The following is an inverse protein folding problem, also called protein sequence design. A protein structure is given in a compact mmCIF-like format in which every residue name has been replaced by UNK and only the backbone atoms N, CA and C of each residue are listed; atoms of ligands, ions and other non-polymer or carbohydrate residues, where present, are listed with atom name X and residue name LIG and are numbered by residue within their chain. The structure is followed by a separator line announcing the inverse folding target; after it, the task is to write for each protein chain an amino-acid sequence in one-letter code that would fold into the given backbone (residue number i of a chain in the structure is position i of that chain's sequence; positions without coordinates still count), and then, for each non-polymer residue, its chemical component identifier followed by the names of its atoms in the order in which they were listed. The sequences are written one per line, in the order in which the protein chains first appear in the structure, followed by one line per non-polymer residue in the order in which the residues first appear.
data_IF_083798703889
#
_entry.id   IF_083798703889
#
_cell.length_a   1.000
_cell.length_b   1.000
_cell.length_c   1.000
_cell.angle_alpha   90.00
_cell.angle_beta   90.00
_cell.angle_gamma   90.00
#
_symmetry.space_group_name_H-M   'P 1'
#
loop_
_entity.id
_entity.type
_entity.pdbx_description
1 polymer ?
#
# COMPACT_ATOMS: atom_id res chain seq x y z
N UNK A 1 -11.51 -3.39 27.39
CA UNK A 1 -10.72 -3.03 28.25
C UNK A 1 -10.51 -2.54 29.82
N UNK A 2 -11.66 -3.03 29.91
CA UNK A 2 -11.97 -2.66 31.98
C UNK A 2 -11.99 -1.32 32.34
N UNK A 3 -11.70 -0.08 31.46
CA UNK A 3 -11.34 1.13 32.29
C UNK A 3 -13.14 1.60 33.15
N UNK A 4 -13.45 1.98 33.83
CA UNK A 4 -12.27 3.06 34.93
C UNK A 4 -10.97 1.97 35.83
N UNK A 5 -11.58 0.42 35.87
CA UNK A 5 -10.87 -0.40 36.54
C UNK A 5 -9.51 -0.70 36.39
N UNK A 6 -8.67 -0.75 36.57
CA UNK A 6 -7.12 -1.51 36.58
C UNK A 6 -7.51 -2.63 35.93
N UNK A 7 -7.11 -3.39 34.63
CA UNK A 7 -7.27 -4.11 33.69
C UNK A 7 -6.03 -4.81 33.41
N UNK A 8 -5.60 -6.25 33.56
CA UNK A 8 -4.47 -6.23 32.55
C UNK A 8 -4.21 -6.13 31.44
N UNK A 9 -5.48 -6.04 30.32
CA UNK A 9 -5.73 -5.38 28.97
C UNK A 9 -5.37 -3.95 29.13
N UNK A 10 -5.79 -2.98 29.63
CA UNK A 10 -5.46 -1.88 30.30
C UNK A 10 -4.11 -1.33 30.53
N UNK A 11 -3.62 -2.13 31.24
CA UNK A 11 -1.82 -1.79 31.40
C UNK A 11 -1.08 -2.27 30.36
N UNK A 12 -1.86 -3.16 29.30
CA UNK A 12 -0.79 -3.70 28.17
C UNK A 12 -0.92 -2.71 27.08
N UNK A 13 -2.37 -2.78 26.42
CA UNK A 13 -2.68 -1.94 25.54
C UNK A 13 -2.83 -0.02 25.82
N UNK A 14 -2.55 0.50 26.67
CA UNK A 14 -2.86 1.76 27.08
C UNK A 14 -2.10 2.72 28.06
N UNK A 15 -0.67 3.67 27.27
CA UNK A 15 -0.95 3.93 26.34
C UNK A 15 -0.43 2.85 25.37
N UNK A 16 -1.18 3.46 23.95
CA UNK A 16 -0.57 2.73 23.13
C UNK A 16 0.73 3.25 22.30
N UNK A 17 1.25 2.57 21.54
CA UNK A 17 2.95 3.07 21.24
C UNK A 17 2.84 3.89 19.55
N UNK A 18 1.97 3.71 19.01
CA UNK A 18 1.62 4.20 18.03
C UNK A 18 0.14 4.77 17.05
N UNK A 19 0.28 5.57 17.18
CA UNK A 19 -1.29 6.09 16.16
C UNK A 19 -0.95 6.76 14.93
N UNK A 20 -1.29 5.68 13.79
CA UNK A 20 -2.13 6.52 12.50
C UNK A 20 -2.69 6.84 11.75
N UNK A 21 -2.54 8.24 11.43
CA UNK A 21 -3.88 9.31 11.21
C UNK A 21 -3.36 9.71 9.61
N UNK A 22 -4.46 10.43 8.57
CA UNK A 22 -4.65 10.88 7.76
C UNK A 22 -4.37 12.45 8.22
N UNK A 23 -3.75 13.56 8.11
CA UNK A 23 -3.31 14.74 8.43
C UNK A 23 -4.92 16.03 8.39
N UNK A 24 -5.92 15.48 7.67
CA UNK A 24 -7.13 15.99 7.56
C UNK A 24 -8.19 15.60 8.98
N UNK A 25 -7.80 14.77 9.65
CA UNK A 25 -8.29 14.44 11.20
C UNK A 25 -7.89 14.54 11.96
N UNK A 26 -6.52 14.68 12.35
CA UNK A 26 -5.83 15.58 13.19
C UNK A 26 -6.44 16.21 14.24
N UNK A 27 -7.21 17.27 13.82
CA UNK A 27 -7.53 18.35 14.79
C UNK A 27 -9.09 18.04 15.09
N UNK A 28 -9.61 16.57 14.42
CA UNK A 28 -10.88 16.58 14.89
C UNK A 28 -11.29 15.12 15.42
N UNK A 29 -9.99 13.96 15.07
CA UNK A 29 -9.72 13.08 16.13
C UNK A 29 -8.70 13.14 16.90
N UNK A 30 -7.23 13.54 16.66
CA UNK A 30 -6.05 12.91 17.35
C UNK A 30 -6.14 13.89 18.19
N UNK A 31 -6.61 15.25 18.39
CA UNK A 31 -6.78 16.43 19.47
C UNK A 31 -7.43 16.23 20.52
N UNK A 32 -9.38 15.64 19.91
CA UNK A 32 -9.73 15.31 20.72
C UNK A 32 -9.72 13.56 21.68
N UNK A 33 -8.70 12.79 21.39
CA UNK A 33 -8.43 11.59 21.59
C UNK A 33 -7.28 12.41 22.64
N UNK A 34 -6.14 12.91 22.76
CA UNK A 34 -5.44 13.53 23.79
C UNK A 34 -6.25 14.42 24.87
N UNK A 35 -6.89 15.30 24.30
CA UNK A 35 -7.33 15.64 25.34
C UNK A 35 -8.38 14.92 26.30
N UNK A 36 -9.28 14.21 25.88
CA UNK A 36 -9.81 13.13 26.73
C UNK A 36 -9.34 11.70 27.39
N UNK A 37 -8.13 11.78 27.00
CA UNK A 37 -7.33 11.01 27.48
C UNK A 37 -7.00 11.49 28.59
N UNK A 38 -5.96 12.67 28.73
CA UNK A 38 -5.54 13.76 29.64
C UNK A 38 -6.38 13.54 30.95
N UNK A 39 -7.98 14.48 30.43
CA UNK A 39 -9.07 14.68 31.10
C UNK A 39 -9.09 13.63 32.25
N UNK A 40 -9.54 12.28 31.44
CA UNK A 40 -10.31 10.74 32.23
C UNK A 40 -8.91 10.14 32.71
N UNK A 41 -7.66 10.15 32.44
CA UNK A 41 -6.90 8.98 32.53
C UNK A 41 -5.53 9.64 33.06
N UNK A 42 -5.48 11.28 33.10
CA UNK A 42 -3.86 11.87 33.48
C UNK A 42 -2.70 11.69 32.38
N UNK A 43 -3.07 10.19 31.47
CA UNK A 43 -2.15 9.97 30.57
C UNK A 43 -2.26 10.25 29.06
N UNK A 44 -1.09 10.47 28.19
CA UNK A 44 -1.27 10.90 26.66
C UNK A 44 -1.21 9.57 25.81
N UNK A 45 -2.50 9.40 25.10
CA UNK A 45 -3.20 7.77 25.12
C UNK A 45 -2.16 7.31 24.06
N UNK A 46 -1.30 7.80 23.03
CA UNK A 46 0.11 7.67 22.38
C UNK A 46 1.00 8.10 22.47
N UNK A 47 2.25 7.32 22.22
CA UNK A 47 3.50 7.94 22.23
C UNK A 47 3.81 8.78 20.81
N UNK A 48 3.88 8.20 19.82
CA UNK A 48 4.03 8.52 18.80
C UNK A 48 2.90 8.57 17.65
N UNK A 49 2.35 9.85 17.00
CA UNK A 49 1.86 9.41 15.98
C UNK A 49 2.17 9.66 14.16
N UNK A 50 2.34 8.82 13.46
CA UNK A 50 2.48 8.83 12.02
C UNK A 50 1.42 9.42 11.83
N UNK A 51 2.11 10.85 10.40
CA UNK A 51 0.93 10.99 9.80
C UNK A 51 0.84 10.67 8.93
N UNK A 52 -0.34 10.02 7.67
CA UNK A 52 0.22 9.49 5.92
C UNK A 52 -0.54 10.71 5.32
N UNK A 53 -0.19 10.74 3.90
CA UNK A 53 -1.16 11.22 3.17
C UNK A 53 -2.12 10.90 2.70
N UNK A 54 -3.07 11.53 1.96
CA UNK A 54 -4.44 10.74 1.25
C UNK A 54 -4.52 9.75 -0.12
N UNK A 55 -4.76 9.15 -0.27
CA UNK A 55 -5.11 8.70 -1.54
C UNK A 55 -5.92 9.68 -2.53
N UNK A 56 -5.55 10.00 -3.68
CA UNK A 56 -6.11 10.99 -4.22
C UNK A 56 -6.55 10.35 -5.76
N UNK A 57 -7.79 10.90 -6.60
CA UNK A 57 -7.61 10.26 -8.13
C UNK A 57 -6.72 10.21 -9.02
N UNK A 58 -6.48 9.75 -10.20
CA UNK A 58 -5.40 10.63 -11.17
C UNK A 58 -5.61 11.78 -11.24
N UNK A 59 -6.61 12.34 -11.09
CA UNK A 59 -6.45 13.91 -11.23
C UNK A 59 -6.06 14.48 -10.21
N UNK A 60 -5.65 14.35 -8.84
CA UNK A 60 -4.98 14.84 -7.41
C UNK A 60 -6.82 14.93 -6.85
N UNK A 61 -7.75 14.48 -7.49
CA UNK A 61 -8.81 14.57 -6.57
C UNK A 61 -9.19 13.53 -5.39
N UNK A 62 -9.80 14.58 -4.30
CA UNK A 62 -9.62 13.67 -2.88
C UNK A 62 -11.18 12.45 -3.53
N UNK A 63 -10.89 11.41 -3.39
CA UNK A 63 -12.15 10.13 -3.56
C UNK A 63 -13.23 10.28 -3.09
N UNK A 64 -14.36 10.53 -3.50
CA UNK A 64 -15.91 10.41 -2.78
C UNK A 64 -16.58 9.54 -3.13
N UNK A 65 -17.80 9.44 -2.95
CA UNK A 65 -18.80 8.27 -3.19
C UNK A 65 -19.72 9.60 -4.26
N UNK A 66 -19.91 10.36 -3.64
CA UNK A 66 -20.73 12.00 -4.49
C UNK A 66 -20.28 12.19 -5.86
N UNK A 67 -18.67 11.83 -6.11
CA UNK A 67 -18.20 12.15 -7.33
C UNK A 67 -17.71 11.17 -8.03
N UNK A 68 -17.88 10.16 -7.74
CA UNK A 68 -18.21 8.45 -8.33
C UNK A 68 -17.06 7.95 -8.59
N UNK A 69 -15.65 8.68 -8.06
CA UNK A 69 -14.31 8.50 -8.32
C UNK A 69 -13.31 7.35 -7.54
N UNK A 70 -14.51 6.95 -6.19
CA UNK A 70 -13.60 6.01 -5.50
C UNK A 70 -13.60 4.89 -6.20
N UNK A 71 -12.33 3.90 -5.85
CA UNK A 71 -11.74 2.52 -6.37
C UNK A 71 -11.13 1.94 -5.10
N UNK A 72 -12.39 0.85 -5.35
CA UNK A 72 -12.35 -0.11 -4.24
C UNK A 72 -10.94 -1.06 -4.14
N UNK A 73 -10.23 -1.08 -3.58
CA UNK A 73 -8.88 -2.06 -3.24
C UNK A 73 -9.77 -3.58 -3.31
N UNK A 74 -10.33 -4.06 -3.12
CA UNK A 74 -11.33 -5.28 -3.28
C UNK A 74 -11.35 -5.29 -5.03
N UNK A 75 -11.81 -4.33 -5.57
CA UNK A 75 -12.03 -4.34 -7.28
C UNK A 75 -10.99 -4.16 -7.77
N UNK A 76 -9.67 -4.24 -7.41
CA UNK A 76 -8.29 -4.09 -7.87
C UNK A 76 -7.58 -5.25 -7.48
N UNK A 77 -7.96 -5.96 -6.83
CA UNK A 77 -7.34 -7.39 -5.82
C UNK A 77 -7.99 -8.24 -7.36
N UNK A 78 -9.58 -8.55 -7.54
CA UNK A 78 -10.37 -9.36 -7.77
C UNK A 78 -10.55 -9.15 -8.94
N UNK A 79 -10.94 -7.84 -9.95
CA UNK A 79 -11.09 -7.66 -10.41
C UNK A 79 -12.52 -7.02 -10.74
N UNK A 80 -13.09 -6.21 -11.41
CA UNK A 80 -14.95 -5.95 -11.73
C UNK A 80 -15.37 -5.77 -12.58
N UNK A 81 -16.39 -6.23 -13.11
CA UNK A 81 -16.95 -6.60 -14.51
C UNK A 81 -17.22 -4.83 -14.79
N UNK A 82 -17.55 -4.59 -15.88
CA UNK A 82 -18.09 -3.10 -16.11
C UNK A 82 -19.18 -2.58 -15.01
N UNK A 83 -20.06 -4.00 -15.71
CA UNK A 83 -21.44 -4.14 -15.64
C UNK A 83 -21.60 -3.57 -13.87
N UNK A 84 -20.84 -4.25 -13.09
CA UNK A 84 -21.15 -4.36 -11.82
C UNK A 84 -20.59 -3.20 -10.71
N UNK A 85 -19.62 -2.55 -11.72
CA UNK A 85 -18.40 -1.41 -11.54
C UNK A 85 -19.50 -0.15 -11.30
N UNK A 86 -20.54 -0.23 -12.79
CA UNK A 86 -21.01 0.72 -12.86
C UNK A 86 -22.47 0.66 -11.91
N UNK A 87 -23.35 0.06 -11.45
CA UNK A 87 -24.04 -0.02 -10.54
C UNK A 87 -23.25 0.16 -9.32
N UNK A 88 -22.34 -0.12 -8.83
CA UNK A 88 -21.83 -0.06 -7.46
C UNK A 88 -21.34 1.75 -7.54
N UNK A 89 -21.26 2.04 -8.64
CA UNK A 89 -20.88 3.30 -8.47
C UNK A 89 -22.71 4.55 -8.27
N UNK A 90 -22.92 4.28 -9.19
CA UNK A 90 -24.37 5.07 -9.44
C UNK A 90 -25.43 4.16 -8.11
N UNK A 91 -25.16 3.34 -7.30
CA UNK A 91 -25.86 2.73 -6.63
C UNK A 91 -25.53 3.74 -5.20
N UNK A 92 -26.78 4.02 -4.38
CA UNK A 92 -26.93 5.84 -3.72
C UNK A 92 -26.43 6.34 -3.11
N UNK A 93 -26.74 7.14 -4.89
CA UNK A 93 -26.14 8.67 -4.87
C UNK A 93 -27.00 9.40 -4.51
N UNK A 94 -26.92 10.81 -3.62
CA UNK A 94 -27.92 11.55 -2.89
C UNK A 94 -28.34 12.52 -4.90
N UNK A 95 -28.05 12.53 -5.44
CA UNK A 95 -28.32 13.21 -6.34
C UNK A 95 -28.23 12.32 -7.65
N UNK A 96 -30.08 11.96 -8.37
CA UNK A 96 -30.03 11.06 -9.44
C UNK A 96 -29.34 11.44 -10.88
N UNK A 97 -29.25 13.01 -10.99
CA UNK A 97 -28.80 13.47 -12.21
C UNK A 97 -26.69 13.45 -12.05
N UNK A 98 -26.15 13.10 -10.93
CA UNK A 98 -24.84 12.22 -11.16
C UNK A 98 -24.59 11.30 -11.67
N UNK A 99 -25.73 10.56 -11.81
CA UNK A 99 -25.84 8.83 -12.55
C UNK A 99 -25.21 8.87 -13.93
N UNK A 100 -25.79 9.74 -14.58
CA UNK A 100 -25.02 9.84 -16.31
C UNK A 100 -23.90 10.04 -16.41
N UNK A 101 -23.50 11.22 -15.63
CA UNK A 101 -22.05 11.72 -15.57
C UNK A 101 -20.91 10.89 -15.29
N UNK A 102 -21.21 10.39 -13.83
CA UNK A 102 -20.38 9.34 -13.16
C UNK A 102 -20.73 7.76 -14.05
N UNK A 103 -21.43 7.35 -14.92
CA UNK A 103 -21.70 6.34 -15.85
C UNK A 103 -20.77 6.48 -17.25
N UNK A 104 -20.90 7.81 -17.49
CA UNK A 104 -20.26 8.34 -18.52
C UNK A 104 -18.58 8.39 -18.54
N UNK A 105 -18.25 8.75 -17.35
CA UNK A 105 -16.90 8.79 -16.75
C UNK A 105 -16.52 7.77 -16.71
N UNK A 106 -17.23 6.20 -16.18
CA UNK A 106 -16.60 5.73 -15.68
C UNK A 106 -16.63 4.32 -17.08
N UNK A 107 -17.35 4.29 -17.83
CA UNK A 107 -17.07 3.65 -19.69
C UNK A 107 -16.23 4.51 -19.85
N UNK A 108 -15.49 5.45 -20.13
CA UNK A 108 -14.30 6.09 -20.61
C UNK A 108 -13.29 5.90 -20.05
N UNK A 109 -13.56 5.75 -18.58
CA UNK A 109 -12.32 5.12 -17.99
C UNK A 109 -11.71 4.01 -17.70
N UNK A 110 -12.81 2.94 -17.33
CA UNK A 110 -12.69 1.80 -17.42
C UNK A 110 -13.71 1.10 -18.52
N UNK A 111 -13.62 0.91 -19.88
CA UNK A 111 -14.24 0.48 -20.63
C UNK A 111 -14.74 -0.63 -20.47
N UNK A 112 -13.47 -1.99 -20.00
CA UNK A 112 -13.80 -3.27 -20.09
C UNK A 112 -13.85 -3.58 -18.68
N UNK A 113 -14.40 -3.14 -17.92
CA UNK A 113 -14.24 -3.21 -16.38
C UNK A 113 -12.53 -2.83 -15.77
N UNK A 114 -12.39 -3.49 -14.35
CA UNK A 114 -11.04 -3.29 -14.02
C UNK A 114 -10.56 -4.82 -13.91
N UNK A 115 -9.31 -5.24 -14.65
CA UNK A 115 -8.58 -6.74 -14.33
C UNK A 115 -8.19 -6.83 -12.94
N UNK A 116 -8.16 -7.96 -12.62
CA UNK A 116 -7.30 -8.49 -11.08
C UNK A 116 -6.11 -8.31 -11.66
N UNK A 117 -5.33 -7.54 -10.28
CA UNK A 117 -4.31 -7.43 -10.20
C UNK A 117 -3.29 -8.02 -9.31
N UNK A 118 -4.55 -8.68 -8.16
CA UNK A 118 -4.00 -9.37 -7.17
C UNK A 118 -3.45 -8.26 -5.76
N UNK A 119 -3.28 -8.71 -4.46
CA UNK A 119 -2.83 -8.47 -3.29
C UNK A 119 -1.47 -7.56 -3.59
N UNK A 120 -0.38 -8.32 -3.98
CA UNK A 120 0.80 -8.71 -3.41
C UNK A 120 1.28 -6.91 -4.49
N UNK A 121 0.81 -6.79 -6.15
CA UNK A 121 1.19 -6.10 -6.43
C UNK A 121 0.53 -4.40 -6.51
N UNK A 122 -0.78 -4.63 -5.79
CA UNK A 122 -1.57 -3.37 -5.03
C UNK A 122 -0.81 -3.00 -3.87
N UNK A 123 -0.44 -4.03 -3.00
CA UNK A 123 0.58 -3.58 -1.31
C UNK A 123 2.00 -3.10 -2.10
N UNK A 124 2.62 -3.76 -3.49
CA UNK A 124 3.69 -3.21 -3.99
C UNK A 124 3.71 -1.74 -4.44
N UNK A 125 2.58 -0.87 -4.99
CA UNK A 125 2.29 -0.42 -5.65
C UNK A 125 2.21 1.37 -4.54
N UNK A 126 1.52 0.81 -3.05
CA UNK A 126 1.62 1.18 -1.93
C UNK A 126 2.91 1.38 -1.84
N UNK A 127 3.68 0.63 -1.46
CA UNK A 127 4.60 1.16 -0.84
C UNK A 127 5.67 1.69 -2.08
N UNK A 128 5.57 1.22 -2.70
CA UNK A 128 6.71 2.30 -3.77
C UNK A 128 6.32 3.90 -4.15
N UNK A 129 4.68 4.60 -3.37
CA UNK A 129 4.21 5.27 -3.86
C UNK A 129 4.37 6.18 -2.10
N UNK A 130 4.40 5.37 -1.08
CA UNK A 130 3.77 5.79 -0.27
C UNK A 130 5.40 6.28 0.08
N UNK A 131 4.58 8.36 1.02
CA UNK A 131 6.16 9.07 1.02
C UNK A 131 5.39 9.83 2.43
N UNK A 132 6.36 10.30 2.89
CA UNK A 132 6.04 10.67 4.70
C UNK A 132 4.72 12.14 4.45
N UNK A 133 3.77 12.10 5.07
CA UNK A 133 2.98 13.04 4.88
C UNK A 133 2.60 14.31 3.48
N UNK A 134 2.71 12.89 2.50
CA UNK A 134 2.02 13.80 1.29
C UNK A 134 1.24 13.22 0.49
N UNK A 135 0.52 13.93 -0.30
CA UNK A 135 -0.74 13.23 -0.84
C UNK A 135 0.00 12.51 -2.26
N UNK A 136 -0.93 10.85 -2.46
CA UNK A 136 -0.42 9.67 -2.91
C UNK A 136 -1.67 10.02 -4.39
N UNK A 137 -1.06 10.20 -5.55
CA UNK A 137 -1.79 10.25 -6.88
C UNK A 137 -2.03 8.83 -7.43
N UNK A 138 -2.87 8.05 -7.19
CA UNK A 138 -2.97 7.10 -7.53
C UNK A 138 -3.22 6.22 -8.92
N UNK A 139 -2.39 5.71 -9.56
CA UNK A 139 -2.67 5.30 -11.17
C UNK A 139 -2.83 3.77 -11.29
N UNK A 140 -3.66 3.55 -12.16
CA UNK A 140 -3.81 2.24 -12.28
C UNK A 140 -2.87 1.43 -12.88
N UNK A 141 -1.85 2.29 -13.97
CA UNK A 141 -0.53 1.96 -14.77
C UNK A 141 0.19 1.68 -13.86
N UNK A 142 0.80 2.25 -13.11
CA UNK A 142 1.83 1.69 -11.98
C UNK A 142 0.99 -0.08 -11.27
N UNK A 143 0.13 0.54 -11.01
CA UNK A 143 -0.39 -1.14 -10.81
C UNK A 143 0.33 -2.12 -11.64
N UNK A 144 -0.58 -2.27 -12.76
CA UNK A 144 -0.12 -3.21 -13.96
C UNK A 144 1.88 -3.29 -13.67
N UNK A 145 2.42 -2.34 -13.44
CA UNK A 145 3.69 -2.40 -14.12
C UNK A 145 4.40 -3.11 -12.40
N UNK A 146 3.72 -3.58 -11.21
CA UNK A 146 4.02 -3.88 -10.17
C UNK A 146 3.29 -5.48 -10.44
N UNK A 147 2.30 -6.01 -11.01
CA UNK A 147 1.64 -7.14 -11.21
C UNK A 147 2.67 -7.79 -12.22
N UNK A 148 3.14 -6.81 -13.19
CA UNK A 148 4.38 -7.94 -13.99
C UNK A 148 5.82 -8.02 -13.11
N UNK A 149 5.68 -7.06 -12.50
CA UNK A 149 7.31 -7.34 -11.64
C UNK A 149 6.79 -8.84 -10.91
N UNK A 150 5.85 -9.00 -9.82
CA UNK A 150 5.51 -9.95 -8.82
C UNK A 150 5.53 -11.11 -9.58
N UNK A 151 4.56 -11.12 -10.73
CA UNK A 151 4.68 -12.37 -11.90
C UNK A 151 6.40 -12.65 -12.43
N UNK A 152 7.31 -12.05 -12.56
CA UNK A 152 8.38 -12.16 -13.19
C UNK A 152 9.63 -13.34 -11.91
N UNK A 153 9.16 -11.95 -10.54
CA UNK A 153 9.81 -13.11 -9.16
C UNK A 153 9.11 -14.52 -9.24
N UNK A 154 8.26 -14.35 -9.37
CA UNK A 154 7.59 -15.92 -9.21
C UNK A 154 7.56 -16.77 -10.11
N UNK A 155 7.90 -16.61 -11.66
CA UNK A 155 8.37 -17.07 -12.48
C UNK A 155 9.74 -17.59 -12.31
N UNK A 156 10.93 -16.62 -12.03
CA UNK A 156 12.10 -16.92 -11.34
C UNK A 156 11.92 -18.14 -10.32
N UNK A 157 11.37 -17.82 -9.45
CA UNK A 157 11.12 -18.40 -8.30
C UNK A 157 11.25 -20.44 -8.73
N UNK A 158 9.63 -19.98 -9.65
CA UNK A 158 8.98 -21.89 -10.38
C UNK A 158 10.49 -21.96 -11.04
N UNK A 159 11.45 -21.15 -11.78
CA UNK A 159 12.39 -22.04 -12.51
C UNK A 159 13.53 -21.99 -11.83
N UNK A 160 13.62 -21.80 -10.49
CA UNK A 160 15.16 -21.73 -9.61
C UNK A 160 14.26 -23.81 -8.86
N UNK A 161 13.16 -23.32 -8.48
CA UNK A 161 12.42 -24.90 -7.70
C UNK A 161 12.30 -26.00 -8.59
N UNK A 162 12.72 -25.64 -10.32
CA UNK A 162 12.37 -26.97 -11.29
C UNK A 162 13.63 -27.65 -11.44
N UNK A 163 15.05 -27.42 -10.46
CA UNK A 163 16.40 -27.91 -10.22
C UNK A 163 16.11 -28.51 -9.04
N UNK A 164 16.75 -29.71 -9.31
CA UNK A 164 17.10 -30.44 -7.96
C UNK A 164 18.20 -30.15 -7.43
N UNK A 165 18.31 -29.70 -5.60
CA UNK A 165 18.90 -29.02 -5.10
C UNK A 165 20.03 -30.05 -4.36
N UNK A 166 21.24 -30.30 -5.03
CA UNK A 166 22.09 -31.21 -5.20
C UNK A 166 23.12 -30.67 -3.61
N UNK A 167 22.78 -30.24 -2.67
CA UNK A 167 23.16 -29.96 -1.39
C UNK A 167 23.63 -28.51 -1.33
N UNK A 168 23.99 -28.33 0.26
CA UNK A 168 24.37 -26.73 0.75
C UNK A 168 25.97 -26.72 0.24
N UNK A 169 26.31 -27.13 -0.30
CA UNK A 169 27.76 -27.51 -1.11
C UNK A 169 28.44 -26.80 -2.53
N UNK A 170 27.70 -25.47 -2.39
CA UNK A 170 27.99 -24.80 -3.55
C UNK A 170 29.57 -24.18 -3.74
N UNK A 171 30.43 -24.58 -4.77
CA UNK A 171 31.55 -24.07 -5.07
C UNK A 171 31.57 -22.50 -6.30
N UNK A 172 31.83 -21.77 -5.61
CA UNK A 172 31.52 -21.13 -7.45
C UNK A 172 33.18 -21.27 -7.84
N UNK A 173 32.86 -21.83 -9.05
CA UNK A 173 33.78 -22.32 -10.37
C UNK A 173 34.14 -21.57 -11.14
N UNK A 174 33.35 -20.76 -11.82
CA UNK A 174 33.62 -20.23 -13.17
C UNK A 174 33.98 -18.40 -12.48
N UNK A 175 34.18 -17.52 -13.12
CA UNK A 175 33.92 -16.03 -12.82
C UNK A 175 32.61 -15.34 -12.78
N UNK A 176 31.87 -16.41 -13.49
CA UNK A 176 30.79 -15.58 -13.65
C UNK A 176 29.89 -16.11 -11.92
N UNK A 177 30.01 -17.02 -11.36
CA UNK A 177 29.54 -17.41 -10.05
C UNK A 177 30.60 -16.88 -9.46
N UNK A 178 31.85 -16.50 -9.34
CA UNK A 178 32.10 -15.11 -8.20
C UNK A 178 31.63 -13.69 -7.82
N UNK A 179 31.27 -13.52 -9.79
CA UNK A 179 30.92 -12.21 -9.58
C UNK A 179 29.65 -12.02 -9.34
N UNK A 180 28.41 -12.87 -9.72
CA UNK A 180 27.03 -13.20 -8.86
C UNK A 180 26.87 -13.01 -6.99
N UNK A 181 27.87 -14.27 -6.51
CA UNK A 181 28.04 -13.91 -5.38
C UNK A 181 28.56 -12.63 -4.80
N UNK A 182 29.26 -11.77 -5.74
CA UNK A 182 29.50 -11.05 -4.56
C UNK A 182 29.05 -10.06 -5.07
N UNK A 183 27.87 -9.25 -5.91
CA UNK A 183 26.54 -8.83 -6.23
C UNK A 183 25.44 -8.97 -5.35
N UNK A 184 25.59 -10.31 -4.98
CA UNK A 184 24.37 -10.56 -3.75
C UNK A 184 25.04 -10.36 -2.38
N UNK A 185 26.03 -10.20 -1.97
CA UNK A 185 26.19 -10.07 -0.86
C UNK A 185 26.66 -8.44 -0.44
N UNK A 186 26.55 -7.94 -2.02
CA UNK A 186 26.85 -6.32 -1.84
C UNK A 186 25.09 -6.22 -1.68
N UNK A 187 24.03 -6.17 -2.25
CA UNK A 187 22.94 -6.06 -2.36
C UNK A 187 22.34 -6.23 -1.02
N UNK A 188 22.75 -7.25 -0.16
CA UNK A 188 22.26 -7.72 1.07
C UNK A 188 22.70 -6.38 1.81
N UNK A 189 24.01 -6.08 1.91
CA UNK A 189 24.76 -4.94 2.62
C UNK A 189 23.87 -3.52 2.45
N UNK A 190 23.69 -3.26 1.04
CA UNK A 190 22.55 -2.39 0.69
C UNK A 190 21.38 -1.99 1.55
N UNK A 191 20.98 -3.15 1.27
CA UNK A 191 19.37 -3.74 1.89
C UNK A 191 19.42 -2.97 3.03
N UNK A 192 19.83 -4.25 4.18
CA UNK A 192 20.28 -3.57 5.49
C UNK A 192 20.84 -1.69 5.85
N UNK A 193 21.90 -1.65 5.32
CA UNK A 193 22.04 -0.05 5.40
C UNK A 193 21.12 0.82 5.27
N UNK A 194 19.77 0.61 4.10
CA UNK A 194 19.09 1.02 3.59
C UNK A 194 17.46 0.96 4.43
N UNK A 195 17.61 0.19 5.22
CA UNK A 195 15.90 -0.49 5.64
C UNK A 195 16.70 -0.09 7.38
N UNK A 196 17.94 0.00 7.97
CA UNK A 196 18.21 0.75 9.31
C UNK A 196 17.79 2.42 9.79
N UNK A 197 17.91 3.02 8.29
CA UNK A 197 18.26 4.38 8.74
C UNK A 197 16.34 5.26 8.05
N UNK A 198 15.57 4.13 8.07
CA UNK A 198 14.54 4.66 7.50
C UNK A 198 14.51 5.36 5.92
N UNK A 199 15.17 4.98 5.32
CA UNK A 199 15.63 5.64 3.92
C UNK A 199 15.22 4.75 2.74
N UNK A 200 13.93 4.49 2.90
CA UNK A 200 13.38 3.56 1.60
C UNK A 200 13.39 4.30 0.80
N UNK A 201 13.52 4.98 0.54
CA UNK A 201 13.31 5.90 -0.95
C UNK A 201 14.21 5.31 -2.03
N UNK A 202 15.26 5.12 -1.46
CA UNK A 202 16.86 4.42 -2.33
C UNK A 202 16.44 2.95 -2.62
N UNK A 203 15.75 2.15 -2.00
CA UNK A 203 15.41 0.94 -2.15
C UNK A 203 14.33 0.99 -3.57
N UNK A 204 15.28 1.30 -5.01
CA UNK A 204 14.56 0.90 -6.16
C UNK A 204 15.43 0.17 -6.44
N UNK A 205 15.03 -1.22 -6.47
CA UNK A 205 15.85 -2.47 -7.51
C UNK A 205 15.85 -1.57 -8.67
N UNK A 206 17.23 -1.97 -9.15
CA UNK A 206 17.50 -1.38 -10.40
C UNK A 206 16.44 -1.83 -11.65
N UNK A 207 15.21 -1.23 -11.87
CA UNK A 207 14.65 -1.88 -13.17
C UNK A 207 14.89 -1.41 -14.65
N UNK A 208 16.33 -1.98 -14.76
CA UNK A 208 17.29 -1.01 -15.81
C UNK A 208 15.93 -1.30 -16.78
N UNK A 209 14.95 -0.17 -17.34
CA UNK A 209 14.63 0.19 -18.07
C UNK A 209 15.48 0.39 -19.32
N UNK A 210 16.16 -0.46 -20.09
CA UNK A 210 17.31 -0.69 -21.25
C UNK A 210 16.94 -1.80 -21.92
N UNK A 211 16.29 -2.29 -22.56
CA UNK A 211 16.07 -2.65 -23.85
C UNK A 211 14.90 -2.03 -25.01
#
# INVERSE_FOLDING_TARGET
MGWPNESKNLKTFFPTNLLVTGFDIIFFWVARMIMMSIEFTGKIPFKDIYVTGLIRDENGQKMSKSKGNIIDPIDLIYGISLEDLLEKRTSNLMQEGLAEKITRKTKKQFPNGIESYGTDALRMTFYSIATNAKDISFEIGRLKGFRNFCTKMWNAARFINGYENKGNNFEAKSESDKWILKEFEQLKADVEDNVNPVSYTHLTLPTSTHV
#
